data_IF_910927786180
#
_entry.id   IF_910927786180
#
_cell.length_a   1.000
_cell.length_b   1.000
_cell.length_c   1.000
_cell.angle_alpha   90.00
_cell.angle_beta   90.00
_cell.angle_gamma   90.00
#
_symmetry.space_group_name_H-M   'P 1'
#
loop_
_entity.id
_entity.type
_entity.pdbx_description
1 polymer ?
#
# COMPACT_ATOMS: atom_id res chain seq x y z
N UNK A 1 14.75 4.83 -0.92
CA UNK A 1 14.96 5.22 0.34
C UNK A 1 14.53 3.42 0.97
N UNK A 2 15.73 2.93 1.18
CA UNK A 2 15.85 1.66 1.68
C UNK A 2 14.96 1.41 3.05
N UNK A 3 14.15 0.26 3.27
CA UNK A 3 13.34 0.03 4.39
C UNK A 3 14.48 0.52 5.58
N UNK A 4 13.74 0.77 6.70
CA UNK A 4 14.83 0.25 8.13
C UNK A 4 14.13 -0.41 8.71
N UNK A 5 12.90 -0.84 9.23
CA UNK A 5 12.69 -2.26 9.57
C UNK A 5 12.38 -3.18 8.59
N UNK A 6 12.31 -4.29 9.66
CA UNK A 6 12.46 -5.36 9.00
C UNK A 6 11.09 -6.05 8.18
N UNK A 7 9.72 -5.27 8.77
CA UNK A 7 8.61 -5.71 8.19
C UNK A 7 7.91 -4.80 7.60
N UNK A 8 7.31 -5.30 6.19
CA UNK A 8 6.94 -4.25 5.17
C UNK A 8 5.18 -4.92 4.85
N UNK A 9 4.36 -4.80 5.29
CA UNK A 9 2.73 -4.54 5.33
C UNK A 9 2.63 -4.13 3.56
N UNK A 10 2.02 -5.12 2.86
CA UNK A 10 1.79 -4.31 1.37
C UNK A 10 0.43 -4.63 0.84
N UNK A 11 0.05 -3.38 0.55
CA UNK A 11 -1.73 -3.56 0.23
C UNK A 11 -1.69 -2.96 -1.06
N UNK A 12 -2.73 -3.53 -2.01
CA UNK A 12 -2.57 -3.66 -3.64
C UNK A 12 -3.62 -3.79 -3.89
N UNK A 13 -4.45 -3.08 -4.86
CA UNK A 13 -5.91 -2.98 -5.51
C UNK A 13 -5.47 -1.96 -6.68
N UNK A 14 -6.67 -2.00 -7.41
CA UNK A 14 -7.42 -1.47 -8.72
C UNK A 14 -8.31 -1.06 -8.12
N UNK A 15 -8.52 0.66 -8.40
CA UNK A 15 -10.08 1.24 -7.62
C UNK A 15 -10.62 1.96 -9.09
N UNK A 16 -11.57 1.96 -9.00
CA UNK A 16 -13.14 2.34 -10.10
C UNK A 16 -12.76 3.30 -10.40
N UNK A 17 -12.31 4.32 -11.63
CA UNK A 17 -11.77 5.21 -12.43
C UNK A 17 -11.98 6.83 -11.60
N UNK A 18 -14.15 6.67 -10.90
CA UNK A 18 -14.55 7.63 -10.62
C UNK A 18 -14.37 7.63 -9.40
N UNK A 19 -13.41 7.03 -8.81
CA UNK A 19 -13.45 7.24 -7.12
C UNK A 19 -12.15 7.61 -7.47
N UNK A 20 -11.08 7.51 -7.90
CA UNK A 20 -9.32 7.57 -7.74
C UNK A 20 -9.16 8.76 -7.65
N UNK A 21 -9.81 10.02 -7.74
CA UNK A 21 -9.66 11.48 -7.10
C UNK A 21 -9.74 11.29 -5.54
N UNK A 22 -11.21 10.52 -5.19
CA UNK A 22 -11.48 10.77 -3.89
C UNK A 22 -10.69 9.66 -2.65
N UNK A 23 -10.40 8.47 -3.83
CA UNK A 23 -9.36 7.39 -2.97
C UNK A 23 -7.88 8.26 -2.78
N UNK A 24 -7.34 8.82 -3.44
CA UNK A 24 -6.05 9.50 -3.19
C UNK A 24 -6.12 10.49 -2.30
N UNK A 25 -7.59 11.75 -2.27
CA UNK A 25 -7.41 12.48 -1.01
C UNK A 25 -7.95 11.71 -0.01
N UNK A 26 -8.84 10.98 0.33
CA UNK A 26 -8.80 10.46 1.50
C UNK A 26 -7.62 9.28 2.11
N UNK A 27 -6.99 8.70 1.62
CA UNK A 27 -5.46 8.10 1.53
C UNK A 27 -4.21 9.08 2.22
N UNK A 28 -4.31 10.16 1.49
CA UNK A 28 -3.18 11.38 1.80
C UNK A 28 -3.47 12.02 3.01
N UNK A 29 -5.33 12.30 3.08
CA UNK A 29 -5.54 12.99 4.25
C UNK A 29 -6.02 13.11 5.75
N UNK A 30 -6.61 11.23 5.40
CA UNK A 30 -6.85 10.82 6.18
C UNK A 30 -6.37 9.44 6.83
N UNK A 31 -6.38 8.58 5.67
CA UNK A 31 -5.99 7.00 6.11
C UNK A 31 -4.49 6.85 6.74
N UNK A 32 -3.72 7.23 5.63
CA UNK A 32 -2.03 7.51 5.80
C UNK A 32 -1.63 8.00 7.77
N UNK A 33 -1.91 9.44 7.42
CA UNK A 33 -2.03 10.07 8.54
C UNK A 33 -2.42 9.11 10.34
N UNK A 34 -3.94 9.12 9.99
CA UNK A 34 -4.58 7.54 11.17
C UNK A 34 -3.84 6.56 11.09
N UNK A 35 -3.46 6.01 10.01
CA UNK A 35 -2.29 4.66 10.48
C UNK A 35 -1.05 5.30 10.97
N UNK A 36 -0.16 6.39 10.72
CA UNK A 36 1.02 6.88 11.05
C UNK A 36 1.05 6.89 12.66
N UNK A 37 -0.06 6.98 12.90
CA UNK A 37 -0.77 7.32 14.81
C UNK A 37 -0.27 6.04 15.62
N UNK A 38 -0.17 4.96 14.92
CA UNK A 38 -0.56 3.59 15.40
C UNK A 38 1.18 3.07 15.89
N UNK A 39 0.88 3.05 16.80
CA UNK A 39 2.36 2.47 17.47
C UNK A 39 3.50 1.60 16.97
N UNK A 40 4.19 1.89 16.32
CA UNK A 40 5.53 0.66 15.61
C UNK A 40 4.89 0.66 14.00
N UNK A 41 3.78 1.40 13.58
CA UNK A 41 3.83 1.76 12.14
C UNK A 41 5.32 3.36 12.12
N UNK A 42 6.09 2.92 11.07
CA UNK A 42 7.47 3.57 10.90
C UNK A 42 7.00 5.02 9.93
N UNK A 43 6.79 4.26 8.74
CA UNK A 43 7.06 4.98 7.34
C UNK A 43 5.42 4.14 6.93
N UNK A 44 5.07 4.91 5.53
CA UNK A 44 3.97 4.74 4.87
C UNK A 44 4.62 5.44 3.16
N UNK A 45 4.20 4.34 2.15
CA UNK A 45 4.50 4.71 0.82
C UNK A 45 3.91 4.41 -0.06
N UNK A 46 3.30 5.02 -1.48
CA UNK A 46 2.19 4.94 -2.05
C UNK A 46 3.13 4.89 -3.42
N UNK A 47 2.71 3.98 -4.68
CA UNK A 47 3.05 4.06 -5.65
C UNK A 47 1.83 3.95 -6.68
N UNK A 48 1.71 4.68 -8.02
CA UNK A 48 0.81 4.18 -9.16
C UNK A 48 1.23 3.63 -9.61
N UNK A 49 0.98 2.46 -10.71
CA UNK A 49 1.80 1.47 -11.72
C UNK A 49 2.03 2.68 -13.16
N UNK A 50 2.73 2.58 -13.35
CA UNK A 50 2.65 2.98 -14.66
C UNK A 50 3.03 2.16 -16.03
N UNK A 51 3.09 2.26 -17.40
CA UNK A 51 2.86 1.01 -18.38
C UNK A 51 4.76 1.24 -18.52
N UNK A 52 5.41 0.06 -18.30
CA UNK A 52 6.71 -0.35 -18.54
C UNK A 52 7.23 -0.83 -19.46
N UNK A 53 8.33 -1.16 -20.08
CA UNK A 53 9.13 -2.26 -20.58
C UNK A 53 10.44 -2.51 -19.97
N UNK A 54 10.44 -4.15 -19.96
CA UNK A 54 11.70 -4.49 -19.50
C UNK A 54 12.60 -5.51 -20.46
N UNK A 55 13.93 -5.07 -20.71
CA UNK A 55 14.47 -5.76 -21.55
C UNK A 55 15.17 -7.21 -20.90
N UNK A 56 14.65 -8.02 -21.19
CA UNK A 56 15.14 -9.73 -21.29
C UNK A 56 15.84 -10.22 -22.32
N UNK A 57 16.76 -10.98 -22.50
CA UNK A 57 17.41 -12.00 -23.29
C UNK A 57 17.53 -10.91 -25.17
N UNK A 58 17.19 -10.04 -24.86
CA UNK A 58 17.76 -9.20 -26.14
C UNK A 58 16.46 -8.75 -26.59
N UNK A 59 14.66 -8.82 -25.66
CA UNK A 59 14.01 -8.39 -26.27
C UNK A 59 13.33 -7.51 -25.06
N UNK A 60 12.66 -6.61 -25.95
CA UNK A 60 11.54 -5.59 -24.78
C UNK A 60 10.45 -6.34 -25.05
N UNK A 61 9.91 -6.83 -23.42
CA UNK A 61 8.97 -7.20 -22.91
C UNK A 61 7.68 -5.95 -21.85
N UNK A 62 6.77 -5.82 -22.18
CA UNK A 62 5.72 -5.26 -21.27
C UNK A 62 5.35 -6.07 -20.12
N UNK A 63 5.25 -5.05 -19.29
CA UNK A 63 5.15 -5.70 -17.52
C UNK A 63 4.29 -4.66 -16.46
N UNK A 64 3.96 -5.65 -15.75
CA UNK A 64 2.94 -5.06 -14.99
C UNK A 64 1.10 -5.23 -15.26
N UNK A 65 1.49 -5.94 -16.24
CA UNK A 65 -0.27 -6.92 -16.71
C UNK A 65 -0.62 -7.82 -15.60
N UNK A 66 -2.24 -7.38 -15.67
CA UNK A 66 -2.66 -7.78 -14.52
C UNK A 66 -2.31 -7.25 -12.62
N UNK A 67 -0.95 -6.62 -12.83
CA UNK A 67 -0.65 -6.18 -11.44
C UNK A 67 -1.77 -4.61 -11.08
N UNK A 68 -2.16 -4.62 -9.88
CA UNK A 68 -3.09 -3.90 -9.08
C UNK A 68 -2.00 -2.10 -9.62
N UNK A 69 -3.22 -0.87 -9.92
CA UNK A 69 -3.07 0.51 -10.24
C UNK A 69 -2.01 0.63 -9.23
N UNK A 70 -2.80 0.24 -7.90
CA UNK A 70 -1.99 1.28 -6.69
C UNK A 70 -1.17 0.18 -5.50
N UNK A 71 -0.16 0.94 -4.98
CA UNK A 71 0.11 -0.31 -3.90
C UNK A 71 0.54 0.71 -2.70
N UNK A 72 0.24 0.32 -1.61
CA UNK A 72 0.71 1.35 -0.31
C UNK A 72 2.03 0.07 0.45
N UNK A 73 2.97 0.96 0.94
CA UNK A 73 3.91 0.06 1.70
C UNK A 73 4.05 0.61 3.06
N UNK A 74 3.85 -0.17 3.94
CA UNK A 74 3.35 0.09 5.60
C UNK A 74 5.02 -0.44 5.88
N UNK A 75 5.73 0.14 6.51
CA UNK A 75 6.96 -0.27 7.64
C UNK A 75 6.58 -0.33 8.88
N UNK A 76 6.68 -1.47 9.38
CA UNK A 76 6.38 -1.70 10.53
C UNK A 76 7.75 -2.59 11.39
N UNK A 77 7.37 -2.41 12.49
CA UNK A 77 8.24 -2.72 13.69
C UNK A 77 8.15 -4.76 13.99
N UNK A 78 6.84 -4.58 14.29
CA UNK A 78 6.09 -6.09 14.11
C UNK A 78 5.22 -6.57 13.29
N UNK A 79 5.29 -8.02 13.15
CA UNK A 79 4.35 -7.92 11.61
C UNK A 79 2.97 -8.49 12.41
N UNK A 80 2.60 -8.44 13.87
CA UNK A 80 1.78 -8.41 14.35
C UNK A 80 0.65 -7.18 14.63
N UNK A 81 1.52 -6.01 13.99
CA UNK A 81 0.53 -4.22 14.35
C UNK A 81 -0.72 -4.29 13.56
N UNK A 82 -0.48 -5.14 12.23
CA UNK A 82 -1.47 -5.27 11.60
C UNK A 82 -3.11 -5.78 12.08
N UNK A 83 -2.56 -6.71 13.35
CA UNK A 83 -3.93 -7.67 14.32
C UNK A 83 -4.00 -6.82 15.20
N UNK A 84 -3.48 -5.75 15.55
CA UNK A 84 -3.79 -5.08 17.04
C UNK A 84 -5.01 -4.06 16.81
N UNK A 85 -5.52 -3.83 17.86
CA UNK A 85 -6.84 -3.11 18.07
C UNK A 85 -6.73 -1.55 17.85
N UNK A 86 -5.47 -1.42 18.24
CA UNK A 86 -5.66 0.18 17.57
C UNK A 86 -5.34 -0.28 16.35
N UNK A 87 -4.51 -0.56 14.92
CA UNK A 87 -4.64 -0.71 13.72
C UNK A 87 -5.45 -1.14 13.19
N UNK A 88 -6.30 -1.92 13.44
CA UNK A 88 -8.23 -2.35 13.40
C UNK A 88 -8.80 -0.84 13.26
N UNK A 89 -8.85 -0.13 14.68
CA UNK A 89 -9.29 1.13 15.00
C UNK A 89 -8.96 2.25 14.03
N UNK A 90 -8.05 2.62 13.78
CA UNK A 90 -7.25 3.64 12.74
C UNK A 90 -7.62 3.13 11.36
N UNK A 91 -7.48 1.87 11.10
CA UNK A 91 -7.92 1.46 9.54
C UNK A 91 -9.44 1.58 8.79
N UNK A 92 -10.23 1.53 10.26
CA UNK A 92 -11.46 2.15 10.00
C UNK A 92 -11.58 3.58 10.16
N UNK A 93 -11.34 4.41 10.18
CA UNK A 93 -11.16 5.85 10.58
C UNK A 93 -11.55 6.99 9.34
N UNK A 94 -12.20 7.46 9.55
CA UNK A 94 -13.04 8.41 8.27
C UNK A 94 -13.72 7.55 6.91
N UNK A 95 -13.14 8.41 5.95
CA UNK A 95 -14.41 7.97 4.97
C UNK A 95 -13.60 6.61 3.97
N UNK A 96 -12.80 6.01 4.87
CA UNK A 96 -12.04 4.84 3.74
C UNK A 96 -13.04 3.69 3.56
N UNK A 97 -13.57 3.46 5.38
CA UNK A 97 -14.70 2.14 5.12
C UNK A 97 -15.82 1.94 4.51
N UNK A 98 -16.39 3.28 4.03
CA UNK A 98 -17.92 3.42 3.39
C UNK A 98 -17.67 3.79 2.01
N UNK A 99 -16.64 5.51 1.75
CA UNK A 99 -16.73 6.10 0.42
C UNK A 99 -15.57 4.98 -0.45
N UNK A 100 -15.23 4.22 0.07
CA UNK A 100 -13.72 4.07 -0.81
C UNK A 100 -13.11 2.91 -1.19
N UNK A 101 -13.17 1.90 0.28
CA UNK A 101 -12.92 0.26 0.07
C UNK A 101 -14.11 -0.58 -0.90
N UNK A 102 -15.46 0.31 -1.02
CA UNK A 102 -16.54 -0.87 -1.55
C UNK A 102 -16.02 -0.84 -3.27
N UNK A 103 -14.95 0.29 -3.55
CA UNK A 103 -14.72 0.58 -4.57
C UNK A 103 -13.16 0.32 -5.22
N UNK A 104 -13.40 -0.50 -4.57
CA UNK A 104 -11.51 -1.02 -5.29
C UNK A 104 -11.92 -2.70 -4.82
N UNK A 105 -11.47 -3.25 -5.90
CA UNK A 105 -10.81 -4.51 -6.41
C UNK A 105 -9.91 -4.68 -6.82
N UNK A 106 -8.96 -6.69 -7.45
CA UNK A 106 -7.78 -6.96 -7.26
C UNK A 106 -7.33 -6.20 -6.28
N UNK A 107 -7.51 -6.91 -5.05
CA UNK A 107 -7.13 -6.30 -3.31
C UNK A 107 -5.88 -7.60 -2.76
N UNK A 108 -4.74 -7.16 -2.50
CA UNK A 108 -4.14 -8.22 -2.13
C UNK A 108 -3.32 -7.50 -0.90
N UNK A 109 -3.30 -8.58 0.00
CA UNK A 109 -2.59 -8.16 1.17
C UNK A 109 -1.12 -9.13 1.24
N UNK A 110 -0.26 -8.55 1.59
CA UNK A 110 1.27 -8.97 1.99
C UNK A 110 1.55 -8.51 3.33
N UNK A 111 2.21 -9.39 3.59
CA UNK A 111 3.39 -8.80 4.94
C UNK A 111 4.91 -9.61 4.60
N UNK A 112 5.88 -8.55 4.43
CA UNK A 112 7.15 -9.17 4.29
C UNK A 112 7.97 -9.02 4.75
N UNK A 113 9.03 -9.43 4.93
CA UNK A 113 10.36 -10.09 5.64
C UNK A 113 11.13 -9.21 5.13
N UNK A 114 12.10 -7.73 4.98
CA UNK A 114 12.96 -7.61 4.69
C UNK A 114 14.34 -8.45 4.81
N UNK A 115 14.80 -9.02 3.79
CA UNK A 115 15.80 -9.48 3.75
C UNK A 115 17.44 -8.90 3.57
N UNK A 116 17.00 -7.80 2.65
CA UNK A 116 18.32 -7.11 2.48
C UNK A 116 17.45 -6.23 2.43
N UNK A 117 18.34 -4.71 2.60
CA UNK A 117 17.90 -3.44 2.51
C UNK A 117 19.16 -2.18 2.01
N UNK A 118 19.38 -1.66 0.84
CA UNK A 118 20.68 -1.67 0.87
C UNK A 118 20.40 0.45 0.15
N UNK A 119 20.72 0.93 0.27
CA UNK A 119 20.96 2.89 0.13
C UNK A 119 20.70 3.48 -1.07
#
# INVERSE_FOLDING_TARGET
MPFKTRYVFVVSMDVEPERDALFNEVYDTEHVPELLSVPGVISVSRSKKRPASLAIGGELKEVGDGEPGYIAYYEVEDPNITSSDAWAKASETGRWADEVRPYTHNRHHAMHEITVSAP
#
